data_IF_009022709004
#
_entry.id   IF_009022709004
#
_cell.length_a   1.000
_cell.length_b   1.000
_cell.length_c   1.000
_cell.angle_alpha   90.00
_cell.angle_beta   90.00
_cell.angle_gamma   90.00
#
_symmetry.space_group_name_H-M   'P 1'
#
loop_
_entity.id
_entity.type
_entity.pdbx_description
1 polymer ?
#
# COMPACT_ATOMS: atom_id res chain seq x y z
N UNK A 1 -71.65 30.92 45.82
CA UNK A 1 -70.19 31.72 46.24
C UNK A 1 -69.17 30.99 45.90
N UNK A 2 -68.90 31.41 44.52
CA UNK A 2 -67.62 32.45 44.17
C UNK A 2 -65.87 31.02 44.48
N UNK A 3 -65.43 31.20 43.74
CA UNK A 3 -64.52 31.82 42.28
C UNK A 3 -63.45 30.80 41.74
N UNK A 4 -63.49 30.64 40.46
CA UNK A 4 -62.20 29.98 39.86
C UNK A 4 -60.84 30.39 40.13
N UNK A 5 -60.38 28.77 39.26
CA UNK A 5 -59.18 29.54 38.12
C UNK A 5 -58.56 28.21 38.01
N UNK A 6 -58.30 28.45 36.60
CA UNK A 6 -57.96 27.66 35.79
C UNK A 6 -56.15 27.26 35.14
N UNK A 7 -55.61 25.87 35.26
CA UNK A 7 -54.27 25.94 34.38
C UNK A 7 -53.97 24.22 34.02
N UNK A 8 -54.67 24.40 32.69
CA UNK A 8 -53.95 23.03 31.97
C UNK A 8 -52.45 23.92 31.43
N UNK A 9 -51.74 23.31 31.86
CA UNK A 9 -50.04 22.84 31.46
C UNK A 9 -49.86 21.70 30.81
N UNK A 10 -49.99 21.81 29.43
CA UNK A 10 -49.14 20.47 28.86
C UNK A 10 -47.97 20.82 28.56
N UNK A 11 -47.14 20.25 29.50
CA UNK A 11 -45.88 20.39 29.32
C UNK A 11 -44.96 19.24 28.45
N UNK A 12 -45.17 20.25 26.77
CA UNK A 12 -44.34 19.45 26.11
C UNK A 12 -42.78 19.16 26.51
N UNK A 13 -42.80 17.94 26.92
CA UNK A 13 -41.19 17.29 27.33
C UNK A 13 -40.88 17.75 25.95
N UNK A 14 -39.79 18.65 25.29
CA UNK A 14 -38.53 18.54 24.28
C UNK A 14 -37.95 16.97 24.96
N UNK A 15 -37.99 16.36 24.69
CA UNK A 15 -37.22 15.12 24.26
C UNK A 15 -35.86 15.77 23.59
N UNK A 16 -34.96 16.43 23.87
CA UNK A 16 -33.64 16.70 23.17
C UNK A 16 -32.97 14.94 22.81
N UNK A 17 -33.14 14.61 21.71
CA UNK A 17 -32.05 13.58 21.58
C UNK A 17 -30.97 14.20 20.93
N UNK A 18 -30.40 14.59 22.06
CA UNK A 18 -28.68 13.95 21.89
C UNK A 18 -28.25 13.24 20.79
N UNK A 19 -28.15 13.53 20.05
CA UNK A 19 -27.31 12.60 18.52
C UNK A 19 -25.93 12.42 19.16
N UNK A 20 -25.64 11.59 20.02
CA UNK A 20 -24.40 10.93 20.45
C UNK A 20 -24.03 9.98 19.22
N UNK A 21 -23.58 10.71 18.45
CA UNK A 21 -22.76 10.51 17.00
C UNK A 21 -21.94 9.37 17.46
N UNK A 22 -22.23 7.57 17.55
CA UNK A 22 -21.15 6.74 18.31
C UNK A 22 -20.16 6.72 17.29
N UNK A 23 -18.43 6.90 18.01
CA UNK A 23 -17.47 7.31 18.11
C UNK A 23 -17.06 5.73 16.24
N UNK A 24 -17.57 4.81 16.81
CA UNK A 24 -17.20 3.81 15.41
C UNK A 24 -17.75 3.66 14.28
N UNK A 25 -19.24 4.93 14.22
CA UNK A 25 -19.67 5.09 13.12
C UNK A 25 -19.28 6.38 12.06
N UNK A 26 -18.37 7.18 13.11
CA UNK A 26 -17.91 8.15 12.50
C UNK A 26 -16.33 7.85 12.08
N UNK A 27 -15.98 7.07 12.17
CA UNK A 27 -14.42 6.51 12.03
C UNK A 27 -14.88 6.23 10.98
N UNK A 28 -15.74 4.88 10.73
CA UNK A 28 -16.21 3.94 9.15
C UNK A 28 -15.89 4.95 8.36
N UNK A 29 -17.01 6.27 8.40
CA UNK A 29 -16.84 7.35 7.75
C UNK A 29 -15.77 8.07 7.16
N UNK A 30 -14.66 8.44 7.89
CA UNK A 30 -13.99 8.63 7.66
C UNK A 30 -13.12 8.13 6.91
N UNK A 31 -12.86 6.46 7.30
CA UNK A 31 -12.06 5.59 6.24
C UNK A 31 -12.28 5.75 4.88
N UNK A 32 -14.06 5.71 4.63
CA UNK A 32 -14.70 5.48 3.57
C UNK A 32 -14.30 7.08 2.55
N UNK A 33 -14.31 8.22 3.57
CA UNK A 33 -14.24 9.05 2.99
C UNK A 33 -12.44 9.34 2.02
N UNK A 34 -11.56 9.41 3.04
CA UNK A 34 -10.39 8.78 2.83
C UNK A 34 -10.16 7.49 1.86
N UNK A 35 -10.82 6.52 1.68
CA UNK A 35 -10.45 5.78 0.38
C UNK A 35 -11.05 6.42 -0.92
N UNK A 36 -11.63 6.80 -0.85
CA UNK A 36 -12.31 7.46 -1.67
C UNK A 36 -11.53 8.61 -2.86
N UNK A 37 -10.81 9.81 -1.59
CA UNK A 37 -9.99 10.53 -2.03
C UNK A 37 -8.41 9.76 -2.63
N UNK A 38 -8.55 8.35 -1.78
CA UNK A 38 -6.88 7.60 -2.12
C UNK A 38 -7.22 7.12 -3.60
N UNK A 39 -8.69 6.88 -4.20
CA UNK A 39 -8.95 6.67 -5.61
C UNK A 39 -8.51 7.68 -6.30
N UNK A 40 -8.15 8.85 -6.04
CA UNK A 40 -7.85 10.14 -7.31
C UNK A 40 -6.13 10.28 -6.86
N UNK A 41 -5.63 9.31 -6.15
CA UNK A 41 -4.19 9.36 -5.78
C UNK A 41 -3.06 9.59 -7.02
N UNK A 42 -3.44 9.83 -8.75
CA UNK A 42 -2.88 10.50 -9.15
C UNK A 42 -2.38 11.90 -8.93
N UNK A 43 -3.52 12.47 -8.07
CA UNK A 43 -3.07 13.95 -6.64
C UNK A 43 -2.63 13.60 -5.66
N UNK A 44 -1.76 14.34 -5.40
CA UNK A 44 -0.98 13.73 -4.05
C UNK A 44 -1.75 15.02 -3.13
N UNK A 45 -2.64 15.68 -3.21
CA UNK A 45 -3.52 16.54 -2.49
C UNK A 45 -4.16 15.67 -2.02
N UNK A 46 -4.66 14.66 -3.13
CA UNK A 46 -5.78 14.02 -2.37
C UNK A 46 -5.23 13.22 -1.60
N UNK A 47 -4.12 12.14 -1.91
CA UNK A 47 -3.40 11.30 -0.77
C UNK A 47 -3.23 12.07 0.28
N UNK A 48 -2.73 13.30 0.54
CA UNK A 48 -2.47 14.47 1.59
C UNK A 48 -3.89 14.10 2.68
N UNK A 49 -4.75 14.51 2.11
CA UNK A 49 -6.30 14.82 2.38
C UNK A 49 -6.85 13.45 2.98
N UNK A 50 -6.23 12.21 2.42
CA UNK A 50 -7.13 10.71 2.57
C UNK A 50 -6.31 10.65 4.10
N UNK A 51 -4.52 11.08 4.09
CA UNK A 51 -4.15 10.92 5.33
C UNK A 51 -4.45 11.56 6.33
N UNK A 52 -4.85 12.73 5.66
CA UNK A 52 -5.43 13.96 7.24
C UNK A 52 -6.61 13.22 7.86
N UNK A 53 -7.49 12.76 6.89
CA UNK A 53 -8.61 11.60 7.61
C UNK A 53 -8.40 10.89 8.62
N UNK A 54 -7.41 9.73 7.91
CA UNK A 54 -7.15 8.72 8.96
C UNK A 54 -6.13 9.24 9.93
N UNK A 55 -5.62 10.09 9.84
CA UNK A 55 -4.92 10.93 11.08
C UNK A 55 -5.58 11.03 12.22
N UNK A 56 -6.67 11.89 11.70
CA UNK A 56 -7.86 11.92 12.66
C UNK A 56 -8.99 10.76 13.14
N UNK A 57 -9.17 9.73 12.15
CA UNK A 57 -9.97 8.65 12.35
C UNK A 57 -8.74 7.85 13.75
N UNK A 58 -7.51 7.69 13.49
CA UNK A 58 -6.59 6.69 14.53
C UNK A 58 -6.71 7.63 15.63
N UNK A 59 -7.30 8.63 16.12
CA UNK A 59 -6.60 9.55 17.53
C UNK A 59 -7.28 9.04 18.60
N UNK A 60 -8.52 8.26 18.03
CA UNK A 60 -9.82 7.82 19.53
C UNK A 60 -9.21 6.01 19.28
N UNK A 61 -8.46 5.48 18.89
CA UNK A 61 -7.92 4.33 19.03
C UNK A 61 -6.96 4.33 17.86
N UNK A 62 -5.52 4.63 18.84
CA UNK A 62 -4.36 4.67 18.13
C UNK A 62 -3.74 3.09 17.71
N UNK A 63 -4.21 1.98 18.28
CA UNK A 63 -4.07 0.98 17.53
C UNK A 63 -4.79 0.11 16.49
N UNK A 64 -5.99 1.16 16.14
CA UNK A 64 -7.22 0.70 15.04
C UNK A 64 -6.59 0.16 13.79
N UNK A 65 -6.43 -1.17 14.19
CA UNK A 65 -5.95 -1.83 12.67
C UNK A 65 -6.59 -1.61 11.23
N UNK A 66 -7.84 -1.41 11.20
CA UNK A 66 -8.49 -0.66 9.84
C UNK A 66 -7.75 0.64 9.56
N UNK A 67 -7.24 1.42 10.38
CA UNK A 67 -6.73 2.62 9.70
C UNK A 67 -5.32 2.69 10.36
N UNK A 68 -4.61 1.48 11.06
CA UNK A 68 -2.92 1.69 10.45
C UNK A 68 -2.48 0.96 9.05
N UNK A 69 -2.93 0.04 8.71
CA UNK A 69 -2.73 -0.62 7.50
C UNK A 69 -2.72 0.67 6.40
N UNK A 70 -4.18 1.10 6.38
CA UNK A 70 -4.49 2.06 5.25
C UNK A 70 -3.29 3.47 5.59
N UNK A 71 -2.74 3.92 6.42
CA UNK A 71 -2.21 4.51 6.55
C UNK A 71 -0.73 4.38 6.16
N UNK A 72 -0.40 3.29 6.68
CA UNK A 72 0.92 2.82 5.81
C UNK A 72 1.33 2.36 4.42
N UNK A 73 0.00 2.11 3.86
CA UNK A 73 -0.25 1.85 2.40
C UNK A 73 0.14 3.59 1.91
N UNK A 74 -0.76 4.77 2.28
CA UNK A 74 -1.23 5.75 1.99
C UNK A 74 0.67 6.48 1.99
N UNK A 75 1.09 6.45 3.07
CA UNK A 75 2.23 6.93 3.49
C UNK A 75 3.41 6.27 2.48
N UNK A 76 3.16 5.01 2.08
CA UNK A 76 4.05 4.19 1.39
C UNK A 76 3.74 5.18 -0.01
N UNK A 77 2.76 5.46 -0.47
CA UNK A 77 2.54 5.93 -1.98
C UNK A 77 2.92 7.52 -2.02
N UNK A 78 2.60 8.15 -0.90
CA UNK A 78 3.39 9.62 -0.68
C UNK A 78 4.47 9.56 -1.01
N UNK A 79 5.45 8.56 0.26
CA UNK A 79 6.89 8.98 0.20
C UNK A 79 7.25 8.11 -1.25
N UNK A 80 6.62 7.35 -2.44
CA UNK A 80 7.38 6.75 -3.81
C UNK A 80 7.10 8.18 -4.64
N UNK A 81 6.34 8.64 -4.44
CA UNK A 81 6.13 10.21 -5.54
C UNK A 81 5.83 11.29 -4.94
N UNK A 82 6.19 11.58 -4.02
CA UNK A 82 6.27 13.33 -3.59
C UNK A 82 7.68 13.67 -3.92
N UNK A 83 7.76 14.89 -4.66
CA UNK A 83 9.38 14.90 -5.05
C UNK A 83 9.87 15.76 -4.17
N UNK A 84 9.52 16.18 -2.42
CA UNK A 84 10.39 16.90 -1.63
C UNK A 84 10.98 15.92 -1.09
N UNK A 85 12.68 15.91 -0.79
CA UNK A 85 13.03 14.52 -0.22
C UNK A 85 12.79 14.66 1.41
N UNK A 86 12.42 15.42 2.13
CA UNK A 86 11.89 15.80 2.84
C UNK A 86 10.36 14.69 3.83
N UNK A 87 9.76 14.98 2.30
CA UNK A 87 8.44 14.86 2.70
C UNK A 87 8.65 13.17 2.30
N UNK A 88 8.83 12.78 1.55
CA UNK A 88 9.32 11.36 1.30
C UNK A 88 10.25 10.65 2.49
N UNK A 89 10.53 11.08 3.28
CA UNK A 89 11.31 10.24 4.33
C UNK A 89 10.61 10.13 5.46
N UNK A 90 9.65 11.90 5.72
CA UNK A 90 8.61 11.51 6.68
C UNK A 90 7.61 10.84 6.39
N UNK A 91 7.12 10.06 5.37
CA UNK A 91 5.61 9.71 4.61
C UNK A 91 6.49 8.18 5.38
N UNK A 92 7.85 7.84 4.61
CA UNK A 92 8.10 6.35 4.72
C UNK A 92 8.11 5.98 6.21
N UNK A 93 8.86 7.30 7.01
CA UNK A 93 8.98 6.63 9.00
C UNK A 93 7.68 6.44 9.15
N UNK A 94 6.45 7.43 8.95
CA UNK A 94 5.29 7.56 9.11
C UNK A 94 4.17 6.10 8.87
N UNK A 95 4.82 5.68 7.53
CA UNK A 95 4.29 4.51 7.00
C UNK A 95 4.81 3.01 7.76
N UNK A 96 6.39 3.06 7.84
CA UNK A 96 6.51 2.15 9.22
C UNK A 96 6.06 2.34 10.52
N UNK A 97 6.02 3.51 10.86
CA UNK A 97 5.31 2.88 12.48
C UNK A 97 3.61 2.52 12.12
N UNK A 98 3.15 2.95 11.49
CA UNK A 98 1.34 2.72 10.90
C UNK A 98 1.55 1.12 10.77
N UNK A 99 2.32 0.41 9.83
CA UNK A 99 2.89 -1.00 9.59
C UNK A 99 2.72 -1.55 10.65
N UNK A 100 3.50 -1.49 11.88
CA UNK A 100 4.46 -1.43 12.92
C UNK A 100 3.11 -1.81 14.10
N UNK A 101 2.07 -1.11 13.76
CA UNK A 101 0.73 -0.75 14.84
C UNK A 101 -0.37 -1.53 13.74
N UNK A 102 -0.21 -1.63 12.75
CA UNK A 102 -1.39 -2.90 11.84
C UNK A 102 -0.70 -4.27 12.62
N UNK A 103 0.44 -5.10 12.47
CA UNK A 103 1.61 -5.81 12.94
C UNK A 103 0.87 -6.25 13.99
N UNK A 104 0.90 -5.52 14.99
CA UNK A 104 1.25 -5.58 16.35
C UNK A 104 -0.70 -5.55 16.71
N UNK A 105 -1.08 -4.84 16.29
CA UNK A 105 -3.01 -4.97 16.15
C UNK A 105 -3.58 -6.57 15.88
N UNK A 106 -3.23 -6.69 14.98
CA UNK A 106 -3.60 -8.02 14.17
C UNK A 106 -2.40 -8.70 13.21
N UNK A 107 -1.68 -9.69 14.07
CA UNK A 107 -0.34 -10.01 13.47
C UNK A 107 -0.90 -11.30 12.18
N UNK A 108 -2.39 -11.70 12.23
CA UNK A 108 -2.44 -12.55 11.37
C UNK A 108 -3.23 -12.33 10.13
N UNK A 109 -3.26 -11.15 9.73
CA UNK A 109 -3.66 -10.48 8.56
C UNK A 109 -2.22 -9.64 7.60
N UNK A 110 -2.38 -10.38 6.70
CA UNK A 110 -1.58 -9.70 5.86
C UNK A 110 -0.90 -7.89 5.40
N UNK A 111 -2.19 -7.25 5.23
CA UNK A 111 -2.15 -5.87 5.40
C UNK A 111 -1.03 -5.68 5.79
N UNK A 112 -0.74 -5.16 7.45
CA UNK A 112 0.18 -4.87 7.76
C UNK A 112 1.55 -4.99 7.49
N UNK A 113 1.48 -6.12 7.73
CA UNK A 113 3.01 -7.10 7.19
C UNK A 113 3.38 -6.58 5.86
N UNK A 114 2.53 -6.59 4.93
CA UNK A 114 3.11 -6.27 3.19
C UNK A 114 3.38 -4.54 3.63
N UNK A 115 2.46 -3.87 3.66
CA UNK A 115 2.91 -2.28 3.60
C UNK A 115 3.97 -1.86 4.61
N UNK A 116 4.44 -3.07 6.05
CA UNK A 116 5.31 -1.89 6.71
C UNK A 116 6.62 -2.89 5.35
N UNK A 117 6.44 -4.02 5.03
CA UNK A 117 7.75 -4.34 4.42
C UNK A 117 8.16 -3.46 2.83
N UNK A 118 7.08 -2.58 2.18
CA UNK A 118 6.83 -2.02 1.07
C UNK A 118 7.71 -0.96 1.87
N UNK A 119 7.12 0.09 2.65
CA UNK A 119 7.81 0.99 3.39
C UNK A 119 9.38 0.64 4.23
N UNK A 120 9.49 -0.25 4.46
CA UNK A 120 10.96 -0.55 5.04
C UNK A 120 11.83 -0.53 3.78
N UNK A 121 11.59 -1.20 2.10
CA UNK A 121 12.09 -1.57 1.25
C UNK A 121 12.47 0.04 0.62
N UNK A 122 11.67 0.73 0.35
CA UNK A 122 11.83 2.43 0.05
C UNK A 122 12.32 3.21 0.99
N UNK A 123 11.97 3.56 1.98
CA UNK A 123 13.08 4.01 3.39
C UNK A 123 14.19 3.72 3.02
N UNK A 124 14.70 2.45 3.14
CA UNK A 124 16.26 2.23 3.14
C UNK A 124 16.68 3.10 1.95
N UNK A 125 16.35 2.63 0.94
CA UNK A 125 16.50 3.22 -0.79
C UNK A 125 16.85 4.69 -0.86
N UNK A 126 15.80 5.37 0.00
CA UNK A 126 15.55 6.92 -0.07
C UNK A 126 16.86 7.55 0.82
N UNK A 127 16.91 6.32 1.99
CA UNK A 127 18.26 7.19 2.90
C UNK A 127 19.88 6.38 2.31
N UNK A 128 19.61 5.78 1.36
CA UNK A 128 20.96 5.06 1.19
C UNK A 128 21.71 3.52 1.57
N UNK A 129 22.57 3.89 0.92
CA UNK A 129 22.50 2.21 0.55
C UNK A 129 23.29 1.61 2.03
N UNK A 130 23.55 2.02 3.34
CA UNK A 130 23.57 1.69 4.35
C UNK A 130 22.24 0.90 4.90
N UNK A 131 21.34 2.04 5.22
CA UNK A 131 20.50 2.08 5.54
C UNK A 131 19.04 1.00 4.51
N UNK A 132 19.76 1.19 3.34
CA UNK A 132 19.01 0.00 2.59
C UNK A 132 19.25 -1.32 3.13
N UNK A 133 20.27 -1.91 3.32
CA UNK A 133 21.17 -3.04 3.68
C UNK A 133 20.27 -3.53 5.32
N UNK A 134 20.15 -2.25 6.24
CA UNK A 134 19.61 -2.61 7.33
C UNK A 134 18.22 -3.33 7.43
N UNK A 135 17.34 -3.04 6.22
CA UNK A 135 15.63 -2.52 5.96
C UNK A 135 15.24 -4.07 5.21
N UNK A 136 16.36 -4.53 4.81
CA UNK A 136 16.25 -5.68 3.79
C UNK A 136 15.47 -7.33 4.77
N UNK A 137 16.51 -7.16 5.73
CA UNK A 137 15.98 -8.47 6.66
C UNK A 137 14.23 -8.15 7.23
N UNK A 138 14.37 -7.10 7.60
CA UNK A 138 12.96 -6.73 8.32
C UNK A 138 11.89 -7.59 7.24
N UNK A 139 12.11 -6.72 5.99
CA UNK A 139 11.08 -6.63 4.52
C UNK A 139 10.87 -7.86 4.62
N UNK A 140 12.07 -8.35 4.38
CA UNK A 140 11.69 -10.49 3.53
C UNK A 140 10.41 -10.84 4.87
N UNK A 141 11.39 -11.09 6.43
CA UNK A 141 10.31 -11.76 6.87
C UNK A 141 9.18 -11.20 7.19
N UNK A 142 8.41 -9.92 7.16
CA UNK A 142 7.34 -9.09 6.93
C UNK A 142 6.63 -9.80 5.24
N UNK A 143 7.30 -9.91 4.61
CA UNK A 143 6.84 -10.31 2.94
C UNK A 143 6.65 -11.78 3.24
N UNK A 144 7.51 -12.49 4.09
CA UNK A 144 6.98 -13.72 3.87
C UNK A 144 5.99 -14.22 4.94
N UNK A 145 5.92 -13.49 6.45
CA UNK A 145 4.73 -13.74 7.05
C UNK A 145 2.92 -13.16 6.40
N UNK A 146 3.38 -11.90 5.65
CA UNK A 146 2.06 -11.93 4.49
C UNK A 146 1.72 -12.69 3.25
N UNK A 147 2.60 -13.54 2.34
CA UNK A 147 2.71 -15.06 2.25
C UNK A 147 2.09 -16.11 3.10
N UNK A 148 2.26 -16.26 4.10
CA UNK A 148 2.35 -17.24 5.05
C UNK A 148 0.55 -17.21 5.04
N UNK A 149 0.34 -15.89 5.42
CA UNK A 149 -1.15 -15.49 5.92
C UNK A 149 -2.06 -15.79 4.45
N UNK A 150 -1.67 -14.91 3.35
CA UNK A 150 -2.94 -14.94 2.42
C UNK A 150 -1.44 -14.31 0.91
N UNK A 151 -0.92 -15.74 0.22
CA UNK A 151 -0.40 -15.98 -0.56
C UNK A 151 -0.83 -14.79 -2.06
N UNK A 152 -2.15 -14.77 -2.07
CA UNK A 152 -2.78 -13.85 -3.49
C UNK A 152 -2.83 -12.36 -2.66
N UNK A 153 -3.01 -12.07 -1.74
CA UNK A 153 -2.73 -10.41 -1.63
C UNK A 153 -2.02 -9.28 -2.32
N UNK A 154 -2.71 -8.92 -2.63
CA UNK A 154 -2.27 -7.84 -3.01
C UNK A 154 -1.91 -8.24 -4.52
N UNK A 155 -2.73 -9.10 -5.34
CA UNK A 155 -2.58 -9.93 -6.69
C UNK A 155 -1.07 -10.71 -6.66
N UNK A 156 -0.93 -11.11 -5.25
CA UNK A 156 0.47 -11.88 -5.30
C UNK A 156 1.32 -11.00 -5.21
N UNK A 157 1.46 -9.65 -4.85
CA UNK A 157 2.15 -8.73 -4.85
C UNK A 157 3.68 -9.24 -3.79
N UNK A 158 3.33 -9.47 -2.77
CA UNK A 158 4.49 -10.19 -1.69
C UNK A 158 5.27 -11.20 -2.23
N UNK A 159 4.93 -12.08 -3.26
CA UNK A 159 5.95 -13.00 -3.87
C UNK A 159 7.07 -11.76 -5.30
N UNK A 160 6.00 -11.35 -5.49
CA UNK A 160 6.80 -10.05 -6.77
C UNK A 160 7.84 -8.97 -6.07
N UNK A 161 7.23 -8.70 -4.81
CA UNK A 161 8.50 -8.09 -4.20
C UNK A 161 9.70 -8.68 -3.71
N UNK A 162 9.33 -9.73 -3.09
CA UNK A 162 10.77 -11.21 -2.85
C UNK A 162 11.64 -11.05 -3.85
N UNK A 163 11.15 -11.34 -5.20
CA UNK A 163 11.49 -11.80 -6.08
C UNK A 163 11.88 -10.82 -6.66
N UNK A 164 11.88 -9.66 -6.59
CA UNK A 164 12.18 -8.65 -7.09
C UNK A 164 13.75 -8.20 -6.10
N UNK A 165 13.55 -8.29 -4.88
CA UNK A 165 14.68 -8.22 -4.05
C UNK A 165 15.89 -8.90 -3.85
N UNK A 166 15.07 -10.44 -4.70
CA UNK A 166 16.33 -11.40 -4.51
C UNK A 166 16.79 -11.13 -6.31
N UNK A 167 16.12 -10.88 -7.08
CA UNK A 167 17.01 -10.74 -7.97
C UNK A 167 18.10 -9.46 -8.46
N UNK A 168 17.23 -8.53 -7.81
CA UNK A 168 18.74 -7.09 -7.54
C UNK A 168 19.81 -7.08 -6.36
N UNK A 169 19.17 -8.39 -5.61
CA UNK A 169 20.12 -7.91 -4.89
C UNK A 169 21.57 -8.71 -4.84
N UNK A 170 23.22 -8.08 -4.25
CA UNK A 170 23.83 -9.03 -4.16
C UNK A 170 23.93 -10.48 -3.34
N UNK A 171 24.87 -11.40 -3.84
CA UNK A 171 24.81 -12.91 -3.13
C UNK A 171 25.24 -12.83 -1.89
N UNK A 172 25.92 -12.02 -1.85
CA UNK A 172 26.30 -11.64 -0.40
C UNK A 172 25.68 -10.93 1.02
N UNK A 173 24.74 -10.14 0.00
CA UNK A 173 23.23 -9.49 1.22
C UNK A 173 21.74 -10.22 0.50
N UNK A 174 21.94 -11.55 0.48
CA UNK A 174 20.99 -12.96 0.21
C UNK A 174 20.25 -12.37 -0.74
N UNK A 175 20.97 -12.10 -2.23
CA UNK A 175 20.60 -11.93 -3.28
C UNK A 175 20.68 -13.26 -3.85
N UNK A 176 19.90 -13.97 -4.63
CA UNK A 176 19.53 -14.70 -5.37
C UNK A 176 18.44 -14.36 -7.07
N UNK A 177 19.25 -14.06 -8.07
CA UNK A 177 18.63 -14.43 -9.25
C UNK A 177 17.71 -15.58 -9.67
N UNK A 178 18.39 -16.54 -9.33
CA UNK A 178 17.47 -17.63 -10.22
C UNK A 178 15.96 -18.13 -9.09
N UNK A 179 16.14 -17.64 -7.50
CA UNK A 179 14.98 -17.89 -6.83
C UNK A 179 14.47 -16.63 -6.59
N UNK A 180 14.71 -15.51 -7.25
CA UNK A 180 13.79 -14.19 -7.56
C UNK A 180 13.05 -14.73 -8.63
N UNK A 181 13.54 -14.80 -9.97
CA UNK A 181 12.56 -15.39 -11.12
C UNK A 181 11.37 -16.16 -10.51
N UNK A 182 12.27 -17.12 -9.74
CA UNK A 182 10.75 -18.63 -9.18
C UNK A 182 9.70 -17.53 -8.70
N UNK A 183 9.94 -16.76 -7.07
CA UNK A 183 8.86 -16.15 -6.89
C UNK A 183 8.06 -15.13 -7.92
N UNK A 184 9.34 -14.91 -8.90
CA UNK A 184 7.87 -13.95 -9.78
C UNK A 184 7.23 -14.61 -10.75
N UNK A 185 7.64 -16.16 -10.94
CA UNK A 185 7.08 -16.82 -11.92
C UNK A 185 5.91 -17.32 -10.93
N UNK A 186 5.91 -17.46 -9.86
CA UNK A 186 4.33 -17.98 -8.51
C UNK A 186 3.85 -16.74 -8.50
N UNK A 187 4.19 -15.24 -8.29
CA UNK A 187 3.64 -14.25 -8.52
C UNK A 187 2.32 -14.37 -9.85
N UNK A 188 3.56 -14.07 -10.93
CA UNK A 188 2.52 -13.89 -12.66
C UNK A 188 1.46 -15.21 -12.48
N UNK A 189 1.35 -16.41 -11.66
CA UNK A 189 0.44 -17.32 -11.57
C UNK A 189 -0.90 -17.02 -11.10
N UNK A 190 -0.65 -16.07 -9.80
CA UNK A 190 -1.85 -15.61 -8.95
C UNK A 190 -2.17 -14.90 -9.75
N UNK A 191 -1.74 -13.67 -9.96
CA UNK A 191 -1.79 -12.51 -11.08
C UNK A 191 -1.59 -12.70 -12.47
N UNK A 192 -1.94 -13.13 -13.25
CA UNK A 192 -1.54 -13.41 -14.89
C UNK A 192 -1.43 -11.50 -15.89
N UNK A 193 -2.93 -10.73 -15.03
CA UNK A 193 -3.07 -9.95 -15.57
C UNK A 193 -2.19 -8.40 -14.88
N UNK A 194 -1.71 -8.61 -13.73
CA UNK A 194 -0.21 -7.67 -13.18
C UNK A 194 0.55 -7.28 -13.81
N UNK A 195 0.38 -5.78 -14.43
CA UNK A 195 1.40 -5.03 -15.50
C UNK A 195 2.79 -5.23 -13.92
N UNK A 196 2.50 -5.17 -13.13
CA UNK A 196 3.87 -4.87 -12.38
C UNK A 196 4.72 -6.38 -12.13
N UNK A 197 3.71 -7.13 -11.83
CA UNK A 197 4.24 -8.86 -11.74
C UNK A 197 5.41 -9.00 -13.37
N UNK A 198 4.94 -8.86 -14.33
CA UNK A 198 5.16 -9.01 -15.58
C UNK A 198 6.51 -8.23 -15.45
N UNK A 199 6.17 -6.59 -15.59
CA UNK A 199 7.98 -6.14 -15.54
C UNK A 199 9.00 -6.08 -14.86
N UNK A 200 8.27 -6.72 -13.49
CA UNK A 200 9.92 -7.07 -12.66
C UNK A 200 10.05 -8.90 -12.89
N UNK A 201 9.39 -9.10 -13.44
CA UNK A 201 9.59 -10.54 -14.67
C UNK A 201 10.67 -10.23 -15.20
N UNK A 202 10.31 -9.22 -16.57
CA UNK A 202 10.83 -8.87 -17.40
C UNK A 202 12.32 -8.19 -17.16
N UNK A 203 12.69 -7.66 -16.14
CA UNK A 203 13.71 -7.21 -15.73
C UNK A 203 14.56 -8.06 -15.04
N UNK A 204 13.86 -9.15 -13.90
CA UNK A 204 14.95 -10.20 -13.69
C UNK A 204 15.17 -10.79 -15.21
N UNK A 205 14.51 -11.59 -16.13
CA UNK A 205 14.88 -12.20 -16.91
C UNK A 205 15.99 -11.40 -17.96
N UNK A 206 15.67 -9.66 -18.27
CA UNK A 206 16.55 -9.40 -18.72
C UNK A 206 18.60 -9.13 -17.90
N UNK A 207 18.21 -9.78 -16.30
CA UNK A 207 19.49 -9.83 -15.62
C UNK A 207 20.32 -10.86 -16.03
N UNK A 208 19.02 -12.15 -16.04
CA UNK A 208 19.52 -13.69 -16.42
C UNK A 208 20.00 -13.53 -17.65
N UNK A 209 19.93 -12.45 -18.86
CA UNK A 209 20.23 -13.02 -19.96
C UNK A 209 19.37 -13.45 -21.20
N UNK A 210 18.04 -14.00 -20.34
CA UNK A 210 16.67 -13.98 -20.72
C UNK A 210 15.98 -13.33 -21.94
N UNK A 211 16.61 -12.68 -22.52
CA UNK A 211 16.26 -11.54 -23.28
C UNK A 211 14.85 -12.04 -24.06
N UNK A 212 14.57 -12.92 -24.79
CA UNK A 212 13.22 -12.76 -25.61
C UNK A 212 12.28 -13.03 -24.93
N UNK A 213 12.41 -13.59 -23.52
CA UNK A 213 11.49 -13.87 -22.61
C UNK A 213 10.68 -12.31 -22.19
N UNK A 214 12.11 -11.65 -21.93
CA UNK A 214 11.85 -10.15 -21.13
C UNK A 214 10.77 -9.70 -22.69
N UNK A 215 11.18 -9.76 -23.51
CA UNK A 215 10.83 -8.84 -24.60
C UNK A 215 9.32 -9.13 -24.96
N UNK A 216 8.78 -10.75 -24.76
CA UNK A 216 7.69 -10.57 -24.84
C UNK A 216 6.80 -10.01 -23.38
N UNK A 217 7.04 -10.09 -22.40
CA UNK A 217 5.99 -9.52 -21.51
C UNK A 217 6.17 -7.75 -21.13
N UNK A 218 7.17 -7.27 -21.68
CA UNK A 218 7.75 -5.74 -22.04
C UNK A 218 6.36 -5.90 -22.81
N UNK A 219 6.24 -6.18 -24.02
CA UNK A 219 5.56 -6.23 -25.42
C UNK A 219 4.17 -6.29 -24.72
N UNK A 220 3.66 -7.49 -23.99
CA UNK A 220 2.08 -7.72 -23.74
C UNK A 220 1.72 -6.63 -22.41
N UNK A 221 2.78 -6.08 -21.87
CA UNK A 221 2.45 -4.84 -20.76
C UNK A 221 1.91 -3.64 -21.75
N UNK A 222 2.72 -3.76 -22.95
CA UNK A 222 2.38 -2.29 -23.60
C UNK A 222 0.63 -2.21 -24.62
N UNK A 223 0.50 -3.99 -24.96
CA UNK A 223 -0.89 -3.95 -25.49
C UNK A 223 -2.15 -4.75 -24.40
N UNK A 224 -1.80 -4.82 -22.79
CA UNK A 224 -2.90 -5.27 -22.21
C UNK A 224 -3.51 -4.39 -21.95
N UNK A 225 -5.10 -4.17 -21.30
CA UNK A 225 -5.87 -3.66 -20.82
C UNK A 225 -5.59 -3.13 -18.91
N UNK A 226 -5.53 -2.18 -18.34
CA UNK A 226 -5.39 -1.45 -17.12
C UNK A 226 -6.47 -3.04 -16.37
N UNK A 227 -5.90 -3.13 -14.98
CA UNK A 227 -7.25 -3.06 -13.67
C UNK A 227 -7.32 -1.68 -13.09
N UNK A 228 -8.53 -1.60 -13.29
CA UNK A 228 -9.93 -0.15 -12.76
C UNK A 228 -8.63 0.44 -11.12
N UNK A 229 -8.15 -0.78 -10.13
CA UNK A 229 -8.09 -0.88 -9.59
C UNK A 229 -6.73 -0.01 -9.54
N UNK A 230 -5.52 -0.86 -10.63
CA UNK A 230 -4.18 0.18 -10.52
C UNK A 230 -4.04 0.63 -11.86
N UNK A 231 -4.61 1.50 -12.55
CA UNK A 231 -4.93 2.61 -13.54
C UNK A 231 -3.31 3.05 -13.45
N UNK A 232 -3.23 4.07 -12.51
CA UNK A 232 -2.39 4.55 -12.30
C UNK A 232 -0.88 4.10 -12.49
N UNK A 233 -0.79 3.01 -11.53
CA UNK A 233 0.46 2.27 -11.40
C UNK A 233 0.94 1.62 -12.65
N UNK A 234 -0.18 0.96 -13.08
CA UNK A 234 -0.74 0.40 -15.13
C UNK A 234 0.36 1.39 -15.83
N UNK A 235 -0.10 2.91 -15.52
CA UNK A 235 0.77 3.69 -16.72
C UNK A 235 2.04 3.98 -16.53
N UNK A 236 2.58 3.94 -15.22
CA UNK A 236 3.65 3.85 -14.91
C UNK A 236 4.77 2.79 -15.60
N UNK A 237 4.27 1.26 -14.95
CA UNK A 237 4.59 0.38 -15.68
C UNK A 237 4.75 -0.02 -17.46
N UNK A 238 3.93 0.79 -17.98
CA UNK A 238 3.84 1.01 -19.36
C UNK A 238 5.11 2.22 -19.86
N UNK A 239 4.99 2.93 -19.11
CA UNK A 239 6.03 3.76 -19.31
C UNK A 239 7.34 3.05 -19.45
N UNK A 240 7.81 2.32 -18.24
CA UNK A 240 8.85 1.85 -17.54
C UNK A 240 9.27 0.65 -18.45
N UNK A 241 8.13 -0.81 -19.49
CA UNK A 241 8.61 -1.12 -20.28
C UNK A 241 8.93 -0.48 -21.54
N UNK A 242 8.29 0.51 -21.80
CA UNK A 242 8.47 1.01 -23.48
C UNK A 242 10.82 1.36 -22.98
N UNK A 243 10.57 2.28 -22.44
CA UNK A 243 11.93 2.51 -21.50
C UNK A 243 12.64 1.39 -21.72
N UNK A 244 12.59 0.26 -21.33
CA UNK A 244 13.74 -0.95 -21.06
C UNK A 244 13.09 -1.14 -22.99
N UNK A 245 12.06 -1.91 -23.33
CA UNK A 245 12.02 -1.92 -24.84
C UNK A 245 13.63 -1.21 -25.41
N UNK A 246 12.80 0.08 -25.45
CA UNK A 246 14.33 1.04 -26.10
C UNK A 246 15.86 1.07 -25.46
N UNK A 247 15.92 0.62 -24.43
CA UNK A 247 17.26 0.14 -24.14
C UNK A 247 18.01 -1.03 -24.18
N UNK A 248 17.01 -2.12 -24.56
CA UNK A 248 17.46 -3.30 -24.44
C UNK A 248 17.58 -4.27 -26.28
N UNK A 249 16.71 -3.53 -27.04
CA UNK A 249 16.26 -4.12 -27.99
C UNK A 249 16.09 -3.46 -29.30
N UNK A 250 16.68 -2.45 -29.33
CA UNK A 250 16.87 -1.63 -30.51
C UNK A 250 17.51 -2.17 -31.78
#
# INVERSE_FOLDING_TARGET
MRFLSACARSGFAIICFLCFTCPALAQDARIAQAEELYSQRPDLSRVRQAISLLVEAVKADTKNYEVQWRLAKYYHFLGKHATNKREKEDAFQKGIEAGKQATISQPDRPEGHFWLAANHILYGQEKGIFKSLSMIKPARQELEAAIRIDPAFENGSAYAVLGKLDSELPRLFGGNLKRGIEYLEKALKLAPSSSLVKLFLAESYLSAGRKQEAKRLLEEILTMAPDKNYEFEFTENRQEARRLLAKHFK
#
